data_IF_737925554195
#
_entry.id   IF_737925554195
#
_cell.length_a   1.000
_cell.length_b   1.000
_cell.length_c   1.000
_cell.angle_alpha   90.00
_cell.angle_beta   90.00
_cell.angle_gamma   90.00
#
_symmetry.space_group_name_H-M   'P 1'
#
loop_
_entity.id
_entity.type
_entity.pdbx_description
1 polymer ?
#
# COMPACT_ATOMS: atom_id res chain seq x y z
N UNK A 1 3.68 19.24 -37.79
CA UNK A 1 4.84 19.16 -36.36
C UNK A 1 4.49 19.82 -34.82
N UNK A 2 2.96 20.62 -34.67
CA UNK A 2 3.21 20.74 -33.03
C UNK A 2 2.80 19.28 -31.77
N UNK A 3 2.43 17.78 -33.08
CA UNK A 3 2.00 16.74 -32.07
C UNK A 3 3.01 16.24 -32.07
N UNK A 4 4.33 16.17 -32.91
CA UNK A 4 5.35 14.87 -32.78
C UNK A 4 6.40 15.73 -31.57
N UNK A 5 5.76 17.51 -31.44
CA UNK A 5 6.97 17.65 -30.65
C UNK A 5 6.55 17.63 -29.00
N UNK A 6 4.85 17.48 -29.08
CA UNK A 6 4.88 17.13 -27.59
C UNK A 6 4.51 15.88 -27.30
N UNK A 7 4.72 14.88 -28.19
CA UNK A 7 5.43 13.34 -27.87
C UNK A 7 6.77 13.46 -27.08
N UNK A 8 7.50 13.91 -28.29
CA UNK A 8 9.10 13.99 -27.98
C UNK A 8 9.06 14.79 -26.03
N UNK A 9 8.48 16.12 -26.01
CA UNK A 9 8.71 16.64 -24.82
C UNK A 9 8.03 15.36 -23.72
N UNK A 10 6.77 14.79 -23.77
CA UNK A 10 6.06 13.50 -22.96
C UNK A 10 7.49 12.81 -22.42
N UNK A 11 8.38 12.24 -23.59
CA UNK A 11 9.41 10.89 -23.59
C UNK A 11 10.40 11.32 -22.55
N UNK A 12 10.62 12.46 -22.52
CA UNK A 12 11.72 13.37 -21.79
C UNK A 12 11.63 13.04 -20.16
N UNK A 13 10.63 13.71 -20.20
CA UNK A 13 9.95 13.87 -18.70
C UNK A 13 9.84 12.75 -18.36
N UNK A 14 9.62 11.42 -18.91
CA UNK A 14 9.75 9.88 -18.02
C UNK A 14 11.48 9.83 -17.37
N UNK A 15 12.25 10.35 -18.36
CA UNK A 15 13.65 9.62 -17.87
C UNK A 15 13.58 10.04 -16.35
N UNK A 16 13.51 10.65 -15.58
CA UNK A 16 13.71 11.44 -14.38
C UNK A 16 13.04 10.55 -13.14
N UNK A 17 13.13 9.38 -13.26
CA UNK A 17 12.92 8.79 -11.98
C UNK A 17 14.00 7.84 -11.19
N UNK A 18 14.33 8.43 -10.35
CA UNK A 18 15.50 8.19 -9.63
C UNK A 18 14.64 6.59 -8.58
N UNK A 19 15.00 6.01 -8.92
CA UNK A 19 14.50 4.25 -8.45
C UNK A 19 15.37 4.77 -6.99
N UNK A 20 15.45 5.04 -5.76
CA UNK A 20 16.33 4.40 -4.87
C UNK A 20 16.10 3.06 -4.74
N UNK A 21 17.51 2.77 -4.86
CA UNK A 21 17.54 1.34 -4.98
C UNK A 21 17.89 0.71 -3.19
N UNK A 22 16.62 0.41 -3.10
CA UNK A 22 16.59 -0.49 -1.59
C UNK A 22 17.24 -1.42 -1.39
N UNK A 23 18.68 -2.05 -1.14
CA UNK A 23 19.31 -3.42 -1.26
C UNK A 23 19.05 -4.22 -0.04
N UNK A 24 17.77 -4.01 -0.25
CA UNK A 24 16.48 -5.45 0.69
C UNK A 24 17.25 -6.68 -0.57
N UNK A 25 17.57 -7.84 0.19
CA UNK A 25 17.40 -9.06 -0.08
C UNK A 25 16.20 -9.77 -1.14
N UNK A 26 15.51 -9.92 -2.24
CA UNK A 26 14.54 -9.89 -2.25
C UNK A 26 13.24 -11.13 -1.67
N UNK A 27 12.60 -11.22 -1.35
CA UNK A 27 11.87 -12.54 -0.87
C UNK A 27 11.92 -13.91 -1.85
N UNK A 28 12.13 -13.49 -3.30
CA UNK A 28 11.86 -14.22 -4.20
C UNK A 28 13.15 -14.74 -4.82
N UNK A 29 14.11 -15.31 -3.50
CA UNK A 29 15.46 -15.98 -3.77
C UNK A 29 15.44 -17.44 -2.61
N UNK A 30 14.08 -17.18 -2.17
CA UNK A 30 13.75 -18.38 -1.35
C UNK A 30 12.52 -19.36 -2.37
N UNK A 31 12.99 -19.95 -3.16
CA UNK A 31 12.30 -21.31 -4.11
C UNK A 31 11.33 -22.13 -2.80
N UNK A 32 10.66 -22.58 -3.71
CA UNK A 32 9.33 -23.26 -2.89
C UNK A 32 9.61 -24.36 -2.16
N UNK A 33 11.50 -24.71 -1.97
CA UNK A 33 11.63 -25.59 -1.27
C UNK A 33 12.64 -25.01 -0.27
N UNK A 34 12.89 -23.88 0.04
CA UNK A 34 13.49 -23.15 0.82
C UNK A 34 12.88 -23.40 2.57
N UNK A 35 13.98 -24.25 3.32
CA UNK A 35 13.14 -24.54 4.76
C UNK A 35 13.26 -23.56 5.79
N UNK A 36 13.47 -21.75 5.60
CA UNK A 36 13.40 -20.94 5.97
C UNK A 36 12.14 -19.79 5.58
N UNK A 37 11.12 -19.91 6.58
CA UNK A 37 9.92 -19.39 5.69
C UNK A 37 10.30 -18.08 5.33
N UNK A 38 9.67 -17.54 4.10
CA UNK A 38 9.83 -16.29 3.32
C UNK A 38 9.08 -15.36 4.24
N UNK A 39 10.26 -14.10 4.11
CA UNK A 39 9.58 -13.21 5.22
C UNK A 39 10.70 -12.10 4.12
N UNK A 40 9.37 -10.59 4.50
CA UNK A 40 9.74 -9.35 4.36
C UNK A 40 10.73 -8.33 5.54
N UNK A 41 11.64 -8.30 4.52
CA UNK A 41 12.89 -7.50 5.86
C UNK A 41 13.07 -6.32 5.03
N UNK A 42 12.87 -5.27 5.76
CA UNK A 42 13.18 -3.62 5.84
C UNK A 42 14.15 -3.12 6.74
N UNK A 43 15.01 -2.46 6.44
CA UNK A 43 15.80 -1.83 6.90
C UNK A 43 15.88 -0.09 7.22
N UNK A 44 15.58 0.61 7.71
CA UNK A 44 15.75 1.98 8.15
C UNK A 44 16.06 2.75 9.11
N UNK A 45 16.34 3.76 9.19
CA UNK A 45 17.03 5.27 9.57
C UNK A 45 15.65 6.17 10.27
N UNK A 46 15.33 6.15 11.75
CA UNK A 46 14.25 7.03 12.29
C UNK A 46 15.00 7.52 13.47
N UNK A 47 15.35 8.80 13.44
CA UNK A 47 15.87 9.77 14.42
C UNK A 47 17.88 8.93 14.80
N UNK A 48 17.42 8.51 15.59
CA UNK A 48 18.32 8.03 16.60
C UNK A 48 19.13 6.65 16.44
N UNK A 49 18.06 5.90 16.16
CA UNK A 49 17.76 4.56 15.58
C UNK A 49 18.00 3.91 14.06
N UNK A 50 18.44 2.66 13.95
CA UNK A 50 18.54 1.69 12.75
C UNK A 50 17.44 1.14 13.60
N UNK A 51 16.42 0.75 12.37
CA UNK A 51 15.34 0.03 12.95
C UNK A 51 15.03 -1.12 11.25
N UNK A 52 15.08 -2.38 11.56
CA UNK A 52 15.32 -3.29 11.36
C UNK A 52 13.80 -4.28 11.36
N UNK A 53 12.44 -4.39 10.54
CA UNK A 53 11.53 -5.29 10.42
C UNK A 53 11.51 -5.76 9.90
N UNK A 54 10.66 -7.38 10.23
CA UNK A 54 10.31 -8.46 9.22
C UNK A 54 9.11 -8.76 9.64
N UNK A 55 7.97 -9.25 7.89
CA UNK A 55 7.37 -9.91 8.30
C UNK A 55 6.99 -11.25 7.96
N UNK A 56 6.28 -12.06 8.58
CA UNK A 56 5.71 -13.45 8.61
C UNK A 56 4.70 -13.88 8.41
N UNK A 57 4.27 -14.52 7.73
CA UNK A 57 5.12 -14.97 6.29
C UNK A 57 5.29 -13.93 5.30
N UNK A 58 5.77 -13.87 4.69
CA UNK A 58 6.42 -12.83 3.28
C UNK A 58 5.02 -12.01 2.78
N UNK A 59 3.66 -13.45 2.68
CA UNK A 59 2.59 -12.75 1.91
C UNK A 59 1.91 -13.44 2.93
N UNK A 60 1.39 -12.76 3.74
CA UNK A 60 0.30 -12.80 4.78
C UNK A 60 -1.18 -13.04 3.75
N UNK A 61 -1.90 -13.95 4.55
CA UNK A 61 -3.25 -14.66 3.88
C UNK A 61 -4.07 -14.00 4.82
N UNK A 62 -5.12 -13.88 4.19
CA UNK A 62 -6.49 -13.82 5.51
C UNK A 62 -6.84 -14.77 5.96
N UNK A 63 -7.28 -14.52 7.32
CA UNK A 63 -7.92 -15.51 8.50
C UNK A 63 -6.27 -16.54 8.64
N UNK A 64 -4.94 -16.47 8.28
CA UNK A 64 -4.05 -16.71 8.42
C UNK A 64 -3.08 -15.86 9.53
N UNK A 65 -2.28 -16.31 10.46
CA UNK A 65 -1.47 -15.68 11.68
C UNK A 65 -0.49 -15.23 10.57
N UNK A 66 0.31 -14.00 11.39
CA UNK A 66 1.09 -13.10 10.73
C UNK A 66 1.96 -12.42 12.02
N UNK A 67 3.55 -12.20 11.85
CA UNK A 67 4.45 -11.60 13.03
C UNK A 67 4.76 -10.52 12.53
N UNK A 68 4.93 -9.47 12.79
CA UNK A 68 6.14 -8.64 12.66
C UNK A 68 7.24 -8.74 13.61
N UNK A 69 7.81 -8.54 13.55
CA UNK A 69 9.69 -8.51 14.21
C UNK A 69 10.38 -7.58 14.22
N UNK A 70 10.76 -6.37 14.99
CA UNK A 70 11.26 -5.24 14.78
C UNK A 70 12.34 -5.20 16.00
N UNK A 71 13.50 -4.84 15.00
CA UNK A 71 15.11 -4.98 16.01
C UNK A 71 15.29 -3.16 15.61
N UNK A 72 15.84 -2.73 17.00
CA UNK A 72 15.91 -1.23 17.18
C UNK A 72 17.26 -1.07 17.75
N UNK A 73 18.15 -0.09 16.82
CA UNK A 73 19.36 -0.40 17.59
C UNK A 73 19.81 0.97 17.62
N UNK A 74 20.27 1.80 18.67
CA UNK A 74 20.61 3.47 18.43
C UNK A 74 22.49 3.32 17.58
N UNK A 75 22.17 4.23 16.85
CA UNK A 75 23.07 4.74 15.94
C UNK A 75 24.87 5.21 16.87
N UNK A 76 24.67 5.60 17.79
CA UNK A 76 25.35 6.98 18.37
C UNK A 76 26.52 5.68 19.36
N UNK A 77 25.44 4.56 19.51
CA UNK A 77 26.15 3.92 20.71
C UNK A 77 25.91 2.17 20.38
N UNK A 78 25.10 1.88 19.72
CA UNK A 78 24.81 0.36 19.44
C UNK A 78 24.10 -0.42 19.97
N UNK A 79 23.19 0.57 20.96
CA UNK A 79 22.16 -0.21 22.02
C UNK A 79 20.98 -0.35 21.51
N UNK A 80 20.68 -1.61 21.99
CA UNK A 80 19.20 -1.85 21.78
C UNK A 80 18.29 -1.08 22.41
N UNK A 81 17.12 -0.48 21.41
CA UNK A 81 16.12 0.07 22.20
C UNK A 81 15.40 -1.14 23.50
N UNK A 82 15.26 -0.22 24.80
CA UNK A 82 14.84 -0.88 25.78
C UNK A 82 13.61 -0.38 26.18
N UNK A 83 12.57 0.26 25.28
CA UNK A 83 11.63 0.47 25.27
C UNK A 83 10.04 -0.45 25.00
N UNK A 84 9.02 -0.22 26.06
CA UNK A 84 7.78 -0.84 25.54
C UNK A 84 7.48 -0.35 24.17
N UNK A 85 6.79 -1.20 22.94
CA UNK A 85 6.59 -0.19 21.71
C UNK A 85 4.93 -0.94 21.74
N UNK A 86 4.20 0.10 21.54
CA UNK A 86 3.03 -0.58 21.43
C UNK A 86 2.90 -0.45 19.76
N UNK A 87 2.06 -1.31 19.40
CA UNK A 87 1.18 -1.81 18.33
C UNK A 87 0.60 -1.45 17.76
N UNK A 88 0.32 -0.48 16.81
CA UNK A 88 -1.60 -0.34 16.70
C UNK A 88 -1.81 -1.00 14.55
N UNK A 89 -2.66 -0.56 13.99
CA UNK A 89 -3.00 -1.14 13.30
C UNK A 89 -4.15 -0.39 12.51
N UNK A 90 -3.79 0.32 10.87
CA UNK A 90 -5.29 0.96 10.41
C UNK A 90 -5.71 0.24 8.85
N UNK A 91 -6.12 0.20 8.21
CA UNK A 91 -6.75 0.21 7.13
C UNK A 91 -6.03 0.98 6.01
N UNK A 92 -5.57 1.01 5.22
CA UNK A 92 -4.70 1.74 4.35
C UNK A 92 -5.64 2.31 2.58
N UNK A 93 -7.18 1.60 3.31
CA UNK A 93 -7.72 1.82 1.23
C UNK A 93 -7.88 2.88 1.56
N UNK A 94 -7.12 3.12 -0.05
CA UNK A 94 -7.14 4.92 -0.46
C UNK A 94 -9.04 4.94 -0.69
N UNK A 95 -9.86 4.26 -0.85
CA UNK A 95 -11.37 4.59 -1.34
C UNK A 95 -11.72 5.52 -0.18
N UNK A 96 -11.33 4.83 1.43
CA UNK A 96 -11.68 5.36 2.23
C UNK A 96 -11.51 7.24 2.60
N UNK A 97 -10.52 7.02 2.23
CA UNK A 97 -9.94 8.39 2.91
C UNK A 97 -10.25 9.35 1.28
N UNK A 98 -9.70 9.28 0.38
CA UNK A 98 -9.71 9.90 -0.78
C UNK A 98 -11.23 10.52 -1.24
N UNK A 99 -12.45 9.64 -1.10
CA UNK A 99 -13.61 10.21 -2.04
C UNK A 99 -14.37 10.93 -0.44
N UNK A 100 -13.92 10.73 0.88
CA UNK A 100 -14.68 11.16 2.02
C UNK A 100 -15.51 10.10 2.45
N UNK A 101 -16.24 9.03 1.57
CA UNK A 101 -16.79 7.93 2.07
C UNK A 101 -16.23 6.87 2.66
N UNK A 102 -16.06 7.12 3.72
CA UNK A 102 -15.96 5.99 5.25
C UNK A 102 -15.51 6.23 6.30
N UNK A 103 -15.35 6.01 7.13
CA UNK A 103 -14.46 6.63 8.57
C UNK A 103 -13.67 6.44 8.39
N UNK A 104 -12.05 7.42 7.88
CA UNK A 104 -11.00 6.94 7.87
C UNK A 104 -10.56 6.06 9.22
N UNK A 105 -10.17 4.78 8.80
CA UNK A 105 -10.33 3.78 9.96
C UNK A 105 -9.34 4.24 10.97
N UNK A 106 -9.81 4.07 12.15
CA UNK A 106 -9.39 4.17 13.34
C UNK A 106 -8.36 3.55 13.85
N UNK A 107 -7.08 3.78 13.89
CA UNK A 107 -5.76 2.53 14.52
C UNK A 107 -6.71 1.95 15.56
N UNK A 108 -6.28 0.47 15.26
CA UNK A 108 -6.73 -0.52 16.25
C UNK A 108 -5.55 -0.97 17.14
N UNK A 109 -5.50 -0.83 18.04
CA UNK A 109 -4.28 -1.30 19.21
C UNK A 109 -4.13 -3.03 18.97
N UNK A 110 -3.29 -3.45 18.18
CA UNK A 110 -2.68 -4.86 18.61
C UNK A 110 -2.07 -5.45 19.28
N UNK A 111 -1.24 -4.85 20.01
CA UNK A 111 -0.68 -5.42 21.39
C UNK A 111 0.64 -4.15 21.86
N UNK A 112 1.18 -4.11 22.81
CA UNK A 112 2.29 -3.86 23.76
C UNK A 112 3.22 -4.96 23.49
N UNK A 113 4.72 -4.81 23.49
CA UNK A 113 5.74 -5.31 23.21
C UNK A 113 7.07 -4.75 24.22
N UNK A 114 7.38 -5.56 25.30
CA UNK A 114 8.92 -5.20 25.66
C UNK A 114 9.96 -5.97 24.70
N UNK A 115 11.01 -5.73 24.89
CA UNK A 115 11.84 -6.32 24.21
C UNK A 115 12.21 -8.03 24.83
N UNK A 116 12.27 -8.80 23.77
CA UNK A 116 12.91 -10.24 24.31
C UNK A 116 13.65 -10.81 23.29
N UNK A 117 15.14 -10.63 24.22
CA UNK A 117 16.13 -11.77 22.98
C UNK A 117 16.71 -10.26 21.77
N UNK A 118 16.47 -9.24 22.11
CA UNK A 118 17.15 -8.40 21.38
C UNK A 118 15.49 -7.97 20.24
N UNK A 119 14.87 -8.36 20.25
CA UNK A 119 13.51 -8.28 19.21
C UNK A 119 12.38 -8.09 19.75
N UNK A 120 11.52 -7.23 19.53
CA UNK A 120 10.10 -7.01 19.48
C UNK A 120 9.30 -8.15 18.64
N UNK A 121 8.40 -9.32 19.41
CA UNK A 121 7.60 -10.26 18.61
C UNK A 121 6.00 -9.53 18.35
N UNK A 122 5.54 -8.54 17.53
CA UNK A 122 3.80 -8.81 17.61
C UNK A 122 3.24 -10.11 16.13
N UNK A 123 2.58 -10.55 16.83
CA UNK A 123 1.83 -11.19 15.90
C UNK A 123 0.21 -10.48 15.66
N UNK A 124 -0.13 -10.74 14.49
CA UNK A 124 -1.87 -10.04 14.19
C UNK A 124 -2.20 -11.32 13.34
N UNK A 125 -4.01 -10.74 12.74
CA UNK A 125 -4.21 -11.71 12.36
C UNK A 125 -5.79 -11.19 11.50
N UNK A 126 -5.51 -10.94 10.05
CA UNK A 126 -6.46 -10.37 9.43
C UNK A 126 -7.70 -10.89 8.42
N UNK A 127 -8.81 -10.57 8.76
CA UNK A 127 -9.62 -11.82 8.58
C UNK A 127 -9.67 -11.38 7.13
N UNK A 128 -9.71 -10.07 6.49
CA UNK A 128 -10.01 -9.47 5.45
C UNK A 128 -8.88 -8.98 4.71
N UNK A 129 -8.90 -9.52 3.37
CA UNK A 129 -7.41 -9.17 2.16
C UNK A 129 -7.83 -7.05 2.43
N UNK A 130 -6.54 -6.56 2.59
CA UNK A 130 -6.79 -5.35 2.01
C UNK A 130 -5.03 -4.90 2.27
N UNK A 131 -5.05 -3.78 2.30
CA UNK A 131 -3.68 -3.28 2.25
C UNK A 131 -3.80 -2.72 3.95
N UNK A 132 -3.03 -2.39 4.68
CA UNK A 132 -2.91 -2.20 6.09
C UNK A 132 -1.78 -1.51 6.38
N UNK A 133 -1.58 -1.05 7.79
CA UNK A 133 -0.63 -0.16 8.11
C UNK A 133 -0.49 -0.91 9.71
N UNK A 134 0.67 -1.48 9.64
CA UNK A 134 0.84 -1.73 11.31
C UNK A 134 1.83 -0.58 11.96
N UNK A 135 1.66 0.05 12.88
CA UNK A 135 2.63 1.21 13.18
C UNK A 135 2.99 0.94 14.90
N UNK A 136 4.18 0.95 14.50
CA UNK A 136 4.86 0.71 16.39
C UNK A 136 5.64 2.43 16.40
N UNK A 137 5.44 2.39 18.13
CA UNK A 137 5.04 3.32 18.80
C UNK A 137 5.78 3.39 19.97
N UNK A 138 6.98 3.83 20.30
CA UNK A 138 7.42 4.14 21.75
C UNK A 138 7.77 5.81 21.32
N UNK A 139 8.20 6.20 22.99
CA UNK A 139 8.80 7.59 23.60
C UNK A 139 9.96 7.13 24.09
N UNK A 140 10.83 7.64 23.52
CA UNK A 140 12.88 7.47 23.84
C UNK A 140 13.17 9.30 24.56
N UNK A 141 13.88 9.74 25.61
CA UNK A 141 14.20 10.91 25.97
C UNK A 141 13.26 11.90 25.85
N UNK A 142 12.29 11.68 25.65
CA UNK A 142 10.46 12.94 25.66
C UNK A 142 10.08 13.02 24.32
N UNK A 143 11.03 12.01 23.16
CA UNK A 143 10.83 12.37 22.25
C UNK A 143 9.31 10.88 21.47
N UNK A 144 9.15 11.12 20.73
CA UNK A 144 7.88 10.48 20.34
C UNK A 144 8.04 9.72 18.97
N UNK A 145 8.59 8.52 18.74
CA UNK A 145 8.76 7.57 17.09
C UNK A 145 7.90 6.73 16.84
N UNK A 146 7.28 7.09 15.64
CA UNK A 146 6.28 6.59 14.78
C UNK A 146 6.79 5.71 14.03
N UNK A 147 6.81 4.54 13.74
CA UNK A 147 7.09 3.58 12.26
C UNK A 147 6.04 2.47 11.48
N UNK A 148 5.87 3.39 10.39
CA UNK A 148 4.79 2.68 9.37
C UNK A 148 5.42 1.61 8.85
N UNK A 149 4.51 0.67 8.97
CA UNK A 149 5.03 -0.55 8.07
C UNK A 149 3.82 -1.26 7.10
N UNK A 150 3.55 -0.65 5.68
CA UNK A 150 2.90 -1.06 5.09
C UNK A 150 2.56 -2.39 4.30
N UNK A 151 1.17 -3.04 4.98
CA UNK A 151 1.40 -4.68 4.72
C UNK A 151 0.26 -4.90 3.61
N UNK A 152 0.53 -5.82 3.15
CA UNK A 152 -0.47 -6.28 1.94
C UNK A 152 -0.74 -7.53 2.38
N UNK A 153 -2.13 -7.62 2.59
CA UNK A 153 -3.14 -9.19 2.90
C UNK A 153 -3.39 -9.55 2.11
N UNK A 154 -3.00 -11.17 1.61
CA UNK A 154 -3.89 -11.22 0.14
C UNK A 154 -3.40 -10.74 -1.64
N UNK A 155 -4.19 -11.25 -2.15
CA UNK A 155 -3.88 -10.42 -3.75
C UNK A 155 -4.44 -8.76 -3.77
N UNK A 156 -3.37 -8.57 -4.38
CA UNK A 156 -4.20 -7.25 -4.65
C UNK A 156 -5.46 -7.31 -5.51
N UNK A 157 -6.44 -6.23 -5.35
CA UNK A 157 -7.44 -6.17 -6.18
C UNK A 157 -7.01 -5.87 -7.72
N UNK A 158 -7.30 -6.51 -8.92
CA UNK A 158 -6.91 -6.39 -9.81
C UNK A 158 -8.05 -4.89 -10.57
N UNK A 159 -8.44 -4.63 -9.88
CA UNK A 159 -9.87 -3.18 -10.42
C UNK A 159 -9.31 -1.96 -9.09
N UNK A 160 -8.41 -1.25 -9.43
CA UNK A 160 -7.97 -0.32 -8.72
C UNK A 160 -8.71 0.94 -9.04
N UNK A 161 -8.45 2.35 -8.74
CA UNK A 161 -9.27 3.68 -9.43
C UNK A 161 -9.04 4.07 -10.89
N UNK A 162 -7.83 3.72 -11.77
CA UNK A 162 -7.74 3.81 -13.05
C UNK A 162 -8.83 2.85 -13.57
N UNK A 163 -8.61 0.98 -12.84
CA UNK A 163 -9.66 0.42 -14.04
C UNK A 163 -11.23 1.23 -13.62
N UNK A 164 -11.92 1.79 -13.00
CA UNK A 164 -12.98 2.34 -12.08
C UNK A 164 -12.98 3.72 -12.94
N UNK A 165 -12.09 4.38 -13.01
CA UNK A 165 -12.11 5.72 -14.41
C UNK A 165 -12.28 5.19 -15.76
N UNK A 166 -11.55 4.24 -16.30
CA UNK A 166 -11.68 3.69 -17.75
C UNK A 166 -13.45 3.22 -17.86
N UNK A 167 -14.09 2.37 -16.91
CA UNK A 167 -15.09 2.09 -16.99
C UNK A 167 -16.16 2.89 -17.02
N UNK A 168 -15.76 3.63 -16.11
CA UNK A 168 -16.97 5.31 -15.95
C UNK A 168 -16.72 5.93 -17.71
N UNK A 169 -15.20 6.24 -18.41
CA UNK A 169 -15.12 6.53 -19.22
C UNK A 169 -15.80 6.22 -20.53
N UNK A 170 -16.00 4.91 -20.01
CA UNK A 170 -16.51 3.30 -21.32
C UNK A 170 -18.15 3.97 -21.18
N UNK A 171 -18.63 3.88 -19.82
CA UNK A 171 -20.33 4.69 -19.81
C UNK A 171 -20.66 5.34 -20.34
N UNK A 172 -20.12 6.39 -19.84
CA UNK A 172 -20.72 8.11 -20.58
C UNK A 172 -20.44 7.51 -22.02
N UNK A 173 -19.31 7.48 -22.26
CA UNK A 173 -19.31 6.86 -23.62
C UNK A 173 -20.72 6.21 -24.49
N UNK A 174 -20.88 5.36 -23.72
CA UNK A 174 -22.08 4.30 -24.27
C UNK A 174 -23.11 5.02 -24.38
N UNK A 175 -23.60 5.99 -23.19
CA UNK A 175 -25.13 6.44 -22.71
C UNK A 175 -25.15 7.89 -23.62
N UNK A 176 -23.85 8.65 -23.77
CA UNK A 176 -23.77 9.62 -24.80
C UNK A 176 -23.99 9.04 -26.75
N UNK A 177 -23.12 7.79 -26.50
CA UNK A 177 -23.59 7.06 -28.17
C UNK A 177 -25.09 6.80 -28.35
N UNK A 178 -26.01 6.28 -26.92
CA UNK A 178 -27.25 6.10 -26.93
C UNK A 178 -28.46 7.17 -27.59
N UNK A 179 -27.74 8.16 -26.48
CA UNK A 179 -28.68 9.54 -26.42
C UNK A 179 -28.52 10.01 -28.24
N UNK A 180 -27.36 10.05 -28.53
CA UNK A 180 -27.38 10.97 -29.40
C UNK A 180 -27.83 9.87 -30.97
N UNK A 181 -28.17 8.26 -31.19
CA UNK A 181 -28.53 7.94 -31.70
C UNK A 181 -30.36 7.98 -31.70
N UNK A 182 -30.49 7.66 -30.51
CA UNK A 182 -31.88 8.17 -30.34
C UNK A 182 -32.42 9.94 -30.55
N UNK A 183 -31.82 10.61 -30.63
CA UNK A 183 -32.04 11.77 -31.21
C UNK A 183 -32.23 12.08 -32.64
N UNK A 184 -30.95 11.07 -33.41
CA UNK A 184 -30.82 11.65 -34.71
C UNK A 184 -32.32 10.80 -35.58
N UNK A 185 -32.39 9.78 -34.21
CA UNK A 185 -33.63 8.31 -34.96
C UNK A 185 -35.03 9.35 -34.73
N UNK A 186 -34.83 10.29 -34.12
CA UNK A 186 -36.32 11.27 -33.71
C UNK A 186 -36.29 12.24 -34.94
N UNK A 187 -35.34 12.80 -35.15
CA UNK A 187 -35.23 14.32 -35.90
C UNK A 187 -35.36 13.66 -37.70
N UNK A 188 -34.75 12.32 -37.76
CA UNK A 188 -35.20 11.57 -38.92
C UNK A 188 -36.95 11.83 -39.52
N UNK A 189 -37.62 11.17 -38.11
CA UNK A 189 -38.90 11.11 -38.34
C UNK A 189 -39.70 12.63 -38.30
N UNK A 190 -39.43 13.30 -37.99
CA UNK A 190 -39.89 15.00 -38.10
C UNK A 190 -39.40 15.46 -39.13
N UNK A 191 -38.65 15.02 -40.09
CA UNK A 191 -38.41 15.18 -41.41
C UNK A 191 -39.11 14.85 -42.57
N UNK A 192 -39.70 13.88 -42.08
CA UNK A 192 -40.72 13.56 -42.80
C UNK A 192 -40.17 12.12 -44.05
N UNK A 193 -38.62 11.64 -43.61
CA UNK A 193 -38.16 10.80 -45.05
C UNK A 193 -38.35 9.58 -44.49
N UNK A 194 -39.33 8.59 -45.18
CA UNK A 194 -39.57 7.32 -45.04
C UNK A 194 -38.18 6.70 -45.78
N UNK A 195 -37.98 5.32 -44.77
CA UNK A 195 -37.03 4.30 -45.26
C UNK A 195 -36.17 3.90 -46.50
#
# INVERSE_FOLDING_TARGET
MLSGLLLCALALFSALTHAHHVLGRPSYSLNEDSNTPPSMAIETQIGEYFITYMVFPAFPKPNEPGRVNIYATRIDNGEMLDQTITFTVRDDTFWGESIGIGDGAKPEVIGQQNIDDGVYRQGFLFKSRGSYIIRAYFEDNGEPYEIDFPLQVGAASPVGPIGAAVGFIFFLLLMINIVQRKRIARTKIQQGQTV
#
